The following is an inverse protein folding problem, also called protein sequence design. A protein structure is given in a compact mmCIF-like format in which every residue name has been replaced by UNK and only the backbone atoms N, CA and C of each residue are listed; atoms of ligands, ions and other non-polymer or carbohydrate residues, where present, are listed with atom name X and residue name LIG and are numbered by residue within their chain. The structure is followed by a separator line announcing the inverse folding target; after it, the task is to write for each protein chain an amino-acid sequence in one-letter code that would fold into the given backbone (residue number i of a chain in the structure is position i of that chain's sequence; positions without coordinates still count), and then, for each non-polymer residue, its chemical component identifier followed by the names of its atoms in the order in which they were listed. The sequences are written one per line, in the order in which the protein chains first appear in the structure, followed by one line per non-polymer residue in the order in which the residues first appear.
data_IF_883163192867
#
_entry.id   IF_883163192867
#
_cell.length_a   1.000
_cell.length_b   1.000
_cell.length_c   1.000
_cell.angle_alpha   90.00
_cell.angle_beta   90.00
_cell.angle_gamma   90.00
#
_symmetry.space_group_name_H-M   'P 1'
#
loop_
_entity.id
_entity.type
_entity.pdbx_description
1 polymer ?
#
# COMPACT_ATOMS: atom_id res chain seq x y z
N UNK A 1 7.09 -3.65 10.65
CA UNK A 1 6.94 -3.97 8.96
C UNK A 1 6.84 -5.33 8.50
N UNK A 2 6.21 -5.76 7.18
CA UNK A 2 5.89 -6.86 6.97
C UNK A 2 7.13 -7.84 6.70
N UNK A 3 7.08 -9.08 6.75
CA UNK A 3 8.71 -9.65 6.81
C UNK A 3 8.94 -9.84 5.02
N UNK A 4 7.78 -9.64 4.07
CA UNK A 4 7.99 -9.87 3.30
C UNK A 4 9.17 -8.43 2.38
N UNK A 5 8.80 -7.09 3.09
CA UNK A 5 9.96 -5.65 3.21
C UNK A 5 11.00 -6.44 3.58
N UNK A 6 11.00 -6.86 4.78
CA UNK A 6 12.28 -6.78 4.99
C UNK A 6 13.40 -7.98 4.31
N UNK A 7 12.54 -8.89 3.22
CA UNK A 7 13.29 -9.79 2.66
C UNK A 7 13.56 -8.93 1.51
N UNK A 8 12.79 -7.72 0.73
CA UNK A 8 13.11 -7.51 -0.52
C UNK A 8 13.98 -6.69 0.13
N UNK A 9 13.80 -5.54 1.03
CA UNK A 9 15.24 -4.72 1.52
C UNK A 9 16.82 -4.91 1.70
N UNK A 10 16.83 -6.09 2.03
CA UNK A 10 17.99 -6.70 2.24
C UNK A 10 18.43 -7.54 0.83
N UNK A 11 17.59 -8.08 0.17
CA UNK A 11 17.94 -8.62 -1.06
C UNK A 11 18.40 -7.31 -2.32
N UNK A 12 18.17 -6.44 -2.17
CA UNK A 12 18.16 -5.02 -2.88
C UNK A 12 18.96 -4.18 -2.58
N UNK A 13 19.54 -4.31 -1.22
CA UNK A 13 20.79 -3.15 -0.15
C UNK A 13 21.82 -2.46 -1.12
N UNK A 14 21.90 -3.19 -2.29
CA UNK A 14 22.96 -3.29 -2.96
C UNK A 14 23.18 -1.52 -3.70
N UNK A 15 21.49 -1.24 -4.32
CA UNK A 15 20.59 -0.43 -5.16
C UNK A 15 20.12 0.82 -4.62
N UNK A 16 18.77 -0.45 -3.53
CA UNK A 16 17.66 0.51 -3.00
C UNK A 16 18.01 0.08 -1.56
N UNK A 17 17.29 1.02 -0.49
CA UNK A 17 16.89 0.01 1.01
C UNK A 17 18.26 -0.01 1.62
N UNK A 18 19.22 1.08 1.33
CA UNK A 18 20.73 1.14 1.48
C UNK A 18 20.28 0.53 3.59
N UNK A 19 21.14 -0.54 3.99
CA UNK A 19 21.00 -1.18 5.32
C UNK A 19 21.31 -0.03 6.49
N UNK A 20 22.34 0.99 5.69
CA UNK A 20 23.17 1.86 6.70
C UNK A 20 21.99 2.66 6.67
N UNK A 21 21.29 2.96 6.42
CA UNK A 21 20.03 3.83 6.63
C UNK A 21 19.10 3.68 7.74
N UNK A 22 18.91 2.44 8.14
CA UNK A 22 18.17 1.89 9.04
C UNK A 22 18.98 1.01 10.09
N UNK A 23 20.12 1.15 9.97
CA UNK A 23 21.42 0.33 11.15
C UNK A 23 20.65 0.86 12.69
N UNK A 24 20.34 0.11 13.48
CA UNK A 24 20.29 0.17 14.80
C UNK A 24 18.46 0.86 14.73
N UNK A 25 17.84 0.82 13.80
CA UNK A 25 16.51 1.15 14.15
C UNK A 25 15.86 0.11 14.58
N UNK A 26 15.14 0.12 15.73
CA UNK A 26 14.30 -1.68 16.27
C UNK A 26 13.00 -1.71 14.99
N UNK A 27 13.36 -2.41 13.99
CA UNK A 27 11.99 -3.04 13.22
C UNK A 27 11.34 -3.54 14.16
N UNK A 28 10.04 -3.89 14.37
CA UNK A 28 9.60 -5.06 14.28
C UNK A 28 8.92 -5.59 13.07
N UNK A 29 9.08 -6.61 12.70
CA UNK A 29 8.59 -7.80 12.01
C UNK A 29 7.15 -8.24 12.10
N UNK A 30 6.11 -7.83 11.52
CA UNK A 30 4.52 -8.69 11.44
C UNK A 30 4.85 -9.80 10.54
N UNK A 31 3.87 -10.72 10.45
CA UNK A 31 3.43 -11.47 9.79
C UNK A 31 2.08 -11.40 9.12
N UNK A 32 1.75 -11.42 7.80
CA UNK A 32 0.20 -11.27 7.71
C UNK A 32 -0.78 -12.02 8.27
N UNK A 33 -1.60 -11.92 8.35
CA UNK A 33 -2.73 -12.82 9.69
C UNK A 33 -4.04 -12.88 8.97
N UNK A 34 -4.69 -12.58 7.60
CA UNK A 34 -5.47 -12.67 6.56
C UNK A 34 -5.07 -12.20 4.94
N UNK A 35 -6.17 -12.62 4.17
CA UNK A 35 -5.98 -13.14 2.98
C UNK A 35 -7.29 -11.94 1.91
N UNK A 36 -6.84 -10.84 2.26
CA UNK A 36 -7.45 -9.80 1.19
C UNK A 36 -6.34 -9.21 0.17
N UNK A 37 -6.82 -8.41 -0.90
CA UNK A 37 -6.22 -8.01 -1.99
C UNK A 37 -5.70 -8.19 -3.11
N UNK A 38 -4.73 -7.65 -3.74
CA UNK A 38 -4.45 -8.49 -5.33
C UNK A 38 -3.67 -9.86 -5.15
N UNK A 39 -2.90 -9.94 -3.95
CA UNK A 39 -2.56 -11.29 -3.93
C UNK A 39 -2.71 -12.03 -2.46
N UNK A 40 -3.76 -11.61 -2.21
CA UNK A 40 -4.32 -12.96 -0.73
C UNK A 40 -3.27 -12.77 0.26
N UNK A 41 -2.70 -11.52 0.53
CA UNK A 41 -2.17 -11.05 1.95
C UNK A 41 -2.80 -9.62 2.58
N UNK A 42 -3.40 -10.08 3.92
CA UNK A 42 -3.42 -8.60 4.38
C UNK A 42 -3.28 -9.30 5.78
N UNK A 43 -2.66 -7.60 6.73
CA UNK A 43 -2.98 -7.48 8.13
C UNK A 43 -4.01 -6.72 8.45
N UNK A 44 -4.89 -7.56 9.26
CA UNK A 44 -5.97 -6.61 10.33
C UNK A 44 -5.43 -6.09 11.69
N UNK A 45 -5.08 -5.34 11.73
CA UNK A 45 -4.23 -4.52 12.78
C UNK A 45 -4.68 -4.42 14.03
N UNK A 46 -6.47 -4.20 14.35
CA UNK A 46 -6.64 -4.50 15.57
C UNK A 46 -8.23 -5.65 15.71
N UNK A 47 -7.84 -6.34 14.60
CA UNK A 47 -8.78 -7.61 14.72
C UNK A 47 -10.25 -7.62 14.52
N UNK A 48 -10.53 -6.17 14.16
CA UNK A 48 -12.11 -5.77 14.52
C UNK A 48 -12.14 -5.17 12.62
N UNK A 49 -11.57 -5.57 11.90
CA UNK A 49 -11.12 -5.15 10.03
C UNK A 49 -11.25 -3.55 10.62
N UNK A 50 -11.28 -2.48 11.37
CA UNK A 50 -11.28 -1.36 11.27
C UNK A 50 -9.76 -0.68 10.44
N UNK A 51 -8.65 -0.99 10.68
CA UNK A 51 -7.34 -0.85 9.26
C UNK A 51 -6.91 -2.17 9.02
N UNK A 52 -7.39 -2.59 8.20
CA UNK A 52 -6.59 -3.36 7.38
C UNK A 52 -5.20 -3.08 6.26
N UNK A 53 -4.32 -3.98 6.24
CA UNK A 53 -2.83 -3.34 5.79
C UNK A 53 -3.01 -4.34 4.43
N UNK A 54 -3.45 -4.15 3.64
CA UNK A 54 -3.52 -4.90 2.21
C UNK A 54 -2.29 -4.86 1.58
N UNK A 55 -1.32 -5.94 0.80
CA UNK A 55 -0.38 -6.02 0.04
C UNK A 55 -0.65 -5.92 -1.29
N UNK A 56 0.09 -4.47 -1.79
CA UNK A 56 0.57 -4.73 -2.93
C UNK A 56 1.43 -4.41 -3.89
N UNK A 57 1.92 -5.54 -3.80
CA UNK A 57 3.42 -5.64 -4.28
C UNK A 57 3.37 -5.24 -5.86
N UNK A 58 4.89 -5.06 -6.18
CA UNK A 58 5.36 -4.24 -7.03
C UNK A 58 6.54 -3.54 -7.38
N UNK A 59 5.89 -2.21 -6.33
CA UNK A 59 7.14 -1.39 -5.94
C UNK A 59 8.49 -1.96 -5.36
N UNK A 60 7.69 -2.28 -4.00
CA UNK A 60 8.55 -3.92 -3.19
C UNK A 60 7.71 -4.73 -2.82
N UNK A 61 8.12 -5.97 -2.67
CA UNK A 61 7.49 -7.25 -2.01
C UNK A 61 6.08 -7.20 -1.51
N UNK A 62 6.91 -6.38 0.00
CA UNK A 62 6.04 -6.31 0.89
C UNK A 62 5.27 -4.89 1.15
N UNK A 63 5.31 -4.25 0.46
CA UNK A 63 4.43 -2.47 0.28
C UNK A 63 3.54 -3.48 0.25
N UNK A 64 2.53 -2.44 1.27
CA UNK A 64 0.91 -2.32 1.71
C UNK A 64 0.10 -0.98 1.52
N UNK A 65 -1.18 -1.30 0.89
CA UNK A 65 -2.27 -0.04 1.43
C UNK A 65 -2.87 -0.31 2.42
N UNK A 66 -3.24 0.89 3.11
CA UNK A 66 -3.92 1.07 4.48
C UNK A 66 -5.18 1.00 4.41
N UNK A 67 -6.34 0.21 4.57
CA UNK A 67 -7.48 0.47 3.91
C UNK A 67 -8.21 1.02 6.05
N UNK A 68 -8.99 2.09 5.85
CA UNK A 68 -9.50 2.93 6.78
C UNK A 68 -11.26 2.80 6.94
N UNK A 69 -11.68 2.08 7.87
CA UNK A 69 -12.80 1.44 7.44
C UNK A 69 -14.63 2.20 8.46
N UNK A 70 -14.81 3.04 8.61
CA UNK A 70 -15.87 2.66 9.72
C UNK A 70 -17.19 1.39 9.96
N UNK A 71 -17.61 0.95 10.82
CA UNK A 71 -18.99 0.43 11.08
C UNK A 71 -19.81 0.57 9.78
N UNK A 72 -20.01 1.39 9.06
CA UNK A 72 -20.92 1.04 7.84
C UNK A 72 -19.97 0.61 7.04
N UNK A 73 -18.98 0.50 7.13
CA UNK A 73 -18.36 -0.08 5.75
C UNK A 73 -17.57 1.02 4.62
N UNK A 74 -17.92 2.22 4.58
CA UNK A 74 -17.42 2.98 3.96
C UNK A 74 -15.77 2.93 4.53
N UNK A 75 -14.61 3.40 4.06
CA UNK A 75 -13.65 3.57 3.80
C UNK A 75 -12.53 4.94 3.22
N UNK A 76 -11.26 5.30 3.15
CA UNK A 76 -10.55 5.77 2.96
C UNK A 76 -9.24 4.67 2.37
N UNK A 77 -8.84 4.96 1.63
CA UNK A 77 -7.41 4.23 0.79
C UNK A 77 -6.42 5.01 0.76
N UNK A 78 -5.50 4.60 1.45
CA UNK A 78 -3.95 5.35 1.49
C UNK A 78 -3.37 4.29 1.05
N UNK A 79 -2.56 4.42 -0.01
CA UNK A 79 -1.64 3.22 -0.73
C UNK A 79 -0.32 3.85 -1.30
N UNK A 80 0.17 4.93 -0.31
CA UNK A 80 1.83 5.27 -0.71
C UNK A 80 2.27 5.16 -2.23
N UNK A 81 3.88 4.51 -2.43
CA UNK A 81 4.00 3.82 -3.72
C UNK A 81 3.38 3.49 -4.88
N UNK A 82 1.89 2.58 -4.21
CA UNK A 82 0.98 1.59 -5.37
C UNK A 82 0.68 2.39 -6.50
N UNK A 83 0.61 4.14 -6.04
CA UNK A 83 0.41 4.60 -7.32
C UNK A 83 0.96 6.33 -6.59
N UNK A 84 1.12 6.97 -8.05
CA UNK A 84 1.90 7.64 -7.39
C UNK A 84 0.65 9.33 -7.81
N UNK A 85 -0.25 9.25 -8.29
CA UNK A 85 -1.18 10.47 -8.48
C UNK A 85 -2.28 9.84 -8.58
N UNK A 86 -3.66 10.74 -8.68
CA UNK A 86 -5.08 10.67 -8.93
C UNK A 86 -4.88 9.86 -11.00
N UNK A 87 -4.42 10.48 -11.31
CA UNK A 87 -3.78 9.96 -12.90
C UNK A 87 -3.09 8.59 -13.05
N UNK A 88 -2.27 7.97 -11.76
CA UNK A 88 -1.39 6.63 -11.93
C UNK A 88 -3.06 5.79 -11.95
N UNK A 89 -4.08 5.44 -11.02
CA UNK A 89 -5.18 4.55 -10.82
C UNK A 89 -6.28 4.85 -12.00
N UNK A 90 -6.34 6.44 -12.57
CA UNK A 90 -7.24 6.23 -13.17
C UNK A 90 -7.22 6.13 -15.06
N UNK A 91 -5.54 6.24 -15.13
CA UNK A 91 -5.24 6.04 -16.50
C UNK A 91 -4.18 4.92 -16.58
N UNK A 92 -3.91 3.99 -15.93
CA UNK A 92 -3.58 2.93 -15.36
C UNK A 92 -1.85 3.23 -15.37
N UNK A 93 -1.27 4.43 -15.10
CA UNK A 93 -0.15 4.40 -15.28
C UNK A 93 0.75 4.20 -14.19
N UNK A 94 1.57 3.57 -14.49
CA UNK A 94 2.44 2.90 -13.74
C UNK A 94 3.75 3.58 -13.20
N UNK A 95 4.45 3.60 -12.07
CA UNK A 95 5.18 4.35 -11.84
C UNK A 95 6.58 3.49 -12.65
N UNK A 96 7.51 4.36 -12.73
CA UNK A 96 9.06 4.46 -13.57
C UNK A 96 9.75 3.31 -12.15
N UNK A 97 9.81 3.42 -11.43
CA UNK A 97 10.50 2.52 -10.27
C UNK A 97 9.65 1.02 -9.72
N UNK A 98 10.08 0.10 -9.57
CA UNK A 98 9.23 -0.79 -9.64
C UNK A 98 10.43 -1.82 -9.52
N UNK A 99 9.98 -2.67 -8.97
CA UNK A 99 10.88 -4.57 -8.62
C UNK A 99 10.25 -5.55 -9.60
N UNK A 100 8.83 -5.39 -9.66
CA UNK A 100 7.93 -6.40 -10.44
C UNK A 100 7.00 -5.86 -10.95
N UNK A 101 6.89 -5.30 -12.33
CA UNK A 101 6.14 -4.76 -13.04
C UNK A 101 4.90 -5.42 -13.09
N UNK A 102 4.69 -6.58 -13.64
CA UNK A 102 3.61 -7.73 -13.32
C UNK A 102 2.59 -7.35 -12.18
N UNK A 103 3.16 -7.56 -10.71
CA UNK A 103 2.61 -7.50 -9.46
C UNK A 103 1.72 -5.89 -9.55
N UNK A 104 2.89 -4.53 -9.93
CA UNK A 104 2.73 -3.31 -10.07
C UNK A 104 1.60 -3.28 -10.43
N UNK A 105 1.37 -3.88 -11.91
CA UNK A 105 0.56 -3.54 -12.44
C UNK A 105 -0.94 -4.13 -12.11
N UNK A 106 -1.29 -5.44 -11.45
CA UNK A 106 -2.21 -5.76 -10.72
C UNK A 106 -2.42 -5.57 -9.39
N UNK A 107 -1.71 -4.72 -8.38
CA UNK A 107 -2.09 -3.97 -7.80
C UNK A 107 -2.74 -2.69 -7.82
N UNK A 108 -1.74 -1.80 -8.73
CA UNK A 108 -2.82 -0.11 -9.67
C UNK A 108 -3.82 -1.31 -10.19
N UNK A 109 -4.54 -2.31 -10.50
CA UNK A 109 -5.69 -2.84 -10.76
C UNK A 109 -6.90 -2.58 -10.07
N UNK A 110 -5.90 -3.52 -8.68
CA UNK A 110 -6.72 -3.47 -7.71
C UNK A 110 -7.21 -1.91 -6.72
N UNK A 111 -6.18 -1.28 -6.55
CA UNK A 111 -6.23 0.53 -6.28
C UNK A 111 -7.21 1.12 -7.13
N UNK A 112 -7.59 1.16 -8.45
CA UNK A 112 -8.45 1.60 -9.17
C UNK A 112 -9.72 1.01 -8.64
N UNK A 113 -9.89 -0.22 -8.75
CA UNK A 113 -11.42 -0.92 -8.13
C UNK A 113 -11.73 -0.53 -6.47
N UNK A 114 -10.80 -0.42 -5.90
CA UNK A 114 -11.21 0.06 -4.67
C UNK A 114 -11.38 1.94 -4.64
N UNK A 115 -10.50 2.43 -5.36
CA UNK A 115 -11.03 3.90 -5.71
C UNK A 115 -12.54 4.17 -6.31
N UNK A 116 -12.83 3.58 -6.96
CA UNK A 116 -14.05 3.26 -7.94
C UNK A 116 -15.53 2.56 -7.28
N UNK A 117 -14.85 2.32 -5.64
CA UNK A 117 -16.20 1.46 -5.10
C UNK A 117 -16.98 2.94 -4.43
N UNK A 118 -18.40 2.69 -4.53
CA UNK A 118 -18.94 3.56 -3.54
C UNK A 118 -18.75 3.94 -2.14
N UNK A 119 -18.41 2.73 -1.90
CA UNK A 119 -17.93 2.77 -0.15
C UNK A 119 -16.57 3.40 0.30
N UNK A 120 -15.51 3.79 -1.12
CA UNK A 120 -14.71 4.67 -0.87
C UNK A 120 -15.24 5.90 -0.92
N UNK A 121 -14.84 6.34 0.30
CA UNK A 121 -14.60 8.21 0.54
C UNK A 121 -13.86 9.30 -0.43
N UNK A 122 -12.48 8.77 -0.38
CA UNK A 122 -11.37 8.90 -0.61
C UNK A 122 -9.85 8.08 -1.03
N UNK A 123 -9.31 8.21 -2.09
CA UNK A 123 -8.12 7.47 -2.04
C UNK A 123 -6.82 8.26 -2.56
N UNK A 124 -6.16 8.07 -1.60
CA UNK A 124 -4.29 8.99 -1.38
C UNK A 124 -3.17 8.65 -1.88
N UNK A 125 -2.90 9.31 -2.81
CA UNK A 125 -1.50 8.84 -3.33
C UNK A 125 -0.52 9.88 -2.77
N UNK A 126 0.68 9.56 -2.37
CA UNK A 126 1.63 9.90 -1.32
C UNK A 126 2.29 10.90 -2.26
N UNK A 127 2.70 11.21 -3.74
CA UNK A 127 2.79 11.99 -4.39
C UNK A 127 2.36 12.32 -5.40
N UNK A 128 1.03 12.85 -4.83
CA UNK A 128 0.35 13.70 -5.86
C UNK A 128 0.11 15.14 -5.28
N UNK A 129 0.04 15.96 -5.75
CA UNK A 129 0.82 18.00 -5.35
C UNK A 129 -0.17 18.08 -5.23
N UNK A 130 -1.54 17.38 -5.57
CA UNK A 130 -2.93 18.33 -5.53
C UNK A 130 -3.13 17.44 -4.31
N UNK A 131 -3.06 16.56 -3.52
CA UNK A 131 -3.49 16.41 -2.03
C UNK A 131 -3.34 17.03 -1.24
N UNK A 132 -3.72 17.92 -0.99
CA UNK A 132 -3.51 18.93 0.44
C UNK A 132 -3.61 18.12 2.12
N UNK A 133 -3.11 19.54 2.93
CA UNK A 133 -3.85 18.68 4.41
C UNK A 133 -4.95 18.63 4.29
N UNK A 134 -5.74 17.76 4.86
CA UNK A 134 -7.49 17.94 5.16
C UNK A 134 -7.93 16.83 6.06
N UNK A 135 -9.08 17.24 6.35
CA UNK A 135 -9.75 16.10 7.64
C UNK A 135 -10.92 15.27 6.99
N UNK A 136 -10.63 13.85 6.94
CA UNK A 136 -11.55 13.41 6.62
C UNK A 136 -12.42 12.75 7.55
N UNK A 137 -13.88 12.67 7.17
CA UNK A 137 -14.38 12.33 8.11
C UNK A 137 -15.68 10.76 7.79
N UNK A 138 -15.11 9.85 8.34
CA UNK A 138 -15.52 8.69 8.19
C UNK A 138 -16.65 7.77 8.91
#
# INVERSE_FOLDING_TARGET
MATDEITCAKKHSVVRYKDKWWKNVNLIKFEWNDIQGPVGKSYDLFRDGSIELINIPGHADGLFAVKIKNDQGKYVLLFSDGGYAEKSWKNMITSGISLDKKNQKKSLEWIREQSTNQNCLESLANHDPNVIPHVILL
#
